data_IF_617540652304
#
_entry.id   IF_617540652304
#
_cell.length_a   1.000
_cell.length_b   1.000
_cell.length_c   1.000
_cell.angle_alpha   90.00
_cell.angle_beta   90.00
_cell.angle_gamma   90.00
#
_symmetry.space_group_name_H-M   'P 1'
#
loop_
_entity.id
_entity.type
_entity.pdbx_description
1 polymer ?
#
# COMPACT_ATOMS: atom_id res chain seq x y z
N UNK A 1 3.63 -16.76 -28.03
CA UNK A 1 2.52 -16.66 -26.78
C UNK A 1 2.20 -15.53 -26.64
N UNK A 2 0.40 -15.78 -26.49
CA UNK A 2 -0.47 -14.92 -26.14
C UNK A 2 -0.01 -14.84 -24.68
N UNK A 3 -0.15 -13.67 -24.23
CA UNK A 3 0.10 -12.61 -22.65
C UNK A 3 -1.61 -13.18 -22.17
N UNK A 4 -1.43 -13.67 -21.49
CA UNK A 4 -2.61 -13.59 -20.61
C UNK A 4 -3.12 -12.10 -19.47
N UNK A 5 -4.03 -11.62 -20.35
CA UNK A 5 -4.26 -10.25 -19.81
C UNK A 5 -4.97 -10.37 -18.41
N UNK A 6 -4.04 -9.81 -17.65
CA UNK A 6 -4.74 -9.75 -16.29
C UNK A 6 -5.55 -8.82 -15.76
N UNK A 7 -6.45 -8.62 -14.83
CA UNK A 7 -7.48 -7.53 -14.33
C UNK A 7 -6.64 -6.64 -14.03
N UNK A 8 -6.18 -4.95 -14.17
CA UNK A 8 -5.41 -4.28 -12.64
C UNK A 8 -5.71 -4.42 -11.13
N UNK A 9 -4.55 -4.59 -11.02
CA UNK A 9 -4.59 -3.87 -9.47
C UNK A 9 -4.61 -2.45 -8.96
N UNK A 10 -5.54 -2.16 -8.67
CA UNK A 10 -5.19 -0.30 -8.35
C UNK A 10 -4.74 -0.36 -6.66
N UNK A 11 -3.91 0.42 -6.42
CA UNK A 11 -4.15 1.08 -5.43
C UNK A 11 -5.13 2.38 -5.45
N UNK A 12 -5.48 2.28 -4.27
CA UNK A 12 -5.84 3.62 -3.75
C UNK A 12 -5.34 4.45 -2.74
N UNK A 13 -5.58 5.91 -2.99
CA UNK A 13 -5.12 6.59 -1.84
C UNK A 13 -5.67 6.60 -0.48
N UNK A 14 -5.53 6.91 0.70
CA UNK A 14 -6.21 6.26 1.71
C UNK A 14 -7.58 7.07 1.96
N UNK A 15 -7.69 8.44 1.92
CA UNK A 15 -9.18 9.08 1.07
C UNK A 15 -9.83 8.38 0.26
N UNK A 16 -9.09 7.56 -0.95
CA UNK A 16 -10.06 7.23 -2.05
C UNK A 16 -10.42 7.57 -2.87
N UNK A 17 -10.04 9.27 -2.96
CA UNK A 17 -9.85 9.96 -3.66
C UNK A 17 -9.54 9.63 -5.73
N UNK A 18 -8.56 9.32 -5.24
CA UNK A 18 -7.64 8.68 -6.37
C UNK A 18 -6.54 7.55 -6.54
N UNK A 19 -6.66 6.99 -7.35
CA UNK A 19 -5.93 5.49 -7.00
C UNK A 19 -4.97 5.71 -8.50
N UNK A 20 -3.87 4.78 -8.34
CA UNK A 20 -3.19 4.57 -9.22
C UNK A 20 -3.06 3.12 -9.83
N UNK A 21 -2.46 3.22 -11.24
CA UNK A 21 -3.00 1.38 -11.89
C UNK A 21 -1.76 1.86 -12.54
N UNK A 22 -0.41 0.19 -12.88
CA UNK A 22 0.69 0.09 -13.82
C UNK A 22 -0.24 -1.08 -14.80
N UNK A 23 -0.38 -0.46 -15.65
CA UNK A 23 -0.76 -1.71 -17.06
C UNK A 23 -0.39 -1.41 -18.29
N UNK A 24 0.46 -2.94 -18.92
CA UNK A 24 1.07 -2.74 -20.07
C UNK A 24 2.18 -1.83 -20.31
N UNK A 25 2.69 -1.72 -19.33
CA UNK A 25 3.98 -0.75 -18.95
C UNK A 25 3.89 0.35 -18.75
N UNK A 26 2.77 1.28 -18.32
CA UNK A 26 2.82 2.68 -18.26
C UNK A 26 1.83 2.95 -16.82
N UNK A 27 2.06 3.44 -16.28
CA UNK A 27 1.39 4.16 -14.77
C UNK A 27 0.41 4.58 -14.98
N UNK A 28 -0.96 4.65 -14.28
CA UNK A 28 -2.09 5.86 -14.59
C UNK A 28 -2.78 6.59 -13.38
N UNK A 29 -3.01 7.31 -13.37
CA UNK A 29 -3.52 8.35 -12.14
C UNK A 29 -5.46 8.09 -12.64
N UNK A 30 -6.49 7.81 -11.50
CA UNK A 30 -7.11 7.37 -11.40
C UNK A 30 -7.71 8.74 -10.27
N UNK A 31 -9.26 8.97 -10.89
CA UNK A 31 -9.99 9.90 -10.01
C UNK A 31 -10.72 9.27 -9.94
N UNK A 32 -11.42 8.92 -8.34
CA UNK A 32 -12.87 8.64 -7.87
C UNK A 32 -14.05 9.47 -8.17
N UNK A 33 -14.14 10.93 -8.16
CA UNK A 33 -15.29 11.76 -8.11
C UNK A 33 -15.53 11.88 -9.16
N UNK A 34 -14.68 11.68 -10.61
CA UNK A 34 -15.35 12.44 -11.97
C UNK A 34 -15.06 11.32 -12.88
N UNK A 35 -14.04 10.29 -12.57
CA UNK A 35 -13.30 9.26 -13.13
C UNK A 35 -12.48 9.73 -14.31
N UNK A 36 -12.03 10.42 -13.93
CA UNK A 36 -11.06 11.48 -14.78
C UNK A 36 -9.37 10.29 -14.48
N UNK A 37 -9.22 10.12 -15.85
CA UNK A 37 -7.92 9.37 -15.74
C UNK A 37 -6.43 9.99 -16.76
N UNK A 38 -5.57 10.11 -16.09
CA UNK A 38 -4.13 10.09 -16.61
C UNK A 38 -3.43 9.61 -16.67
N UNK A 39 -2.36 9.44 -18.27
CA UNK A 39 -1.40 8.57 -18.06
C UNK A 39 0.17 9.46 -17.24
N UNK A 40 1.02 8.90 -16.55
CA UNK A 40 1.59 9.34 -16.00
C UNK A 40 3.53 9.15 -17.10
N UNK A 41 3.61 10.57 -17.93
CA UNK A 41 5.06 10.20 -18.38
C UNK A 41 5.99 9.52 -17.75
N UNK A 42 6.25 8.56 -17.98
CA UNK A 42 7.53 7.97 -17.41
C UNK A 42 8.74 7.51 -18.60
N UNK A 43 9.89 7.03 -18.33
CA UNK A 43 11.13 7.11 -19.10
C UNK A 43 10.86 6.02 -19.69
N UNK A 44 10.60 4.77 -19.44
CA UNK A 44 10.67 4.08 -19.68
C UNK A 44 9.21 2.71 -19.28
N UNK A 45 8.93 1.14 -19.44
CA UNK A 45 8.22 0.49 -18.90
C UNK A 45 8.18 0.86 -17.32
N UNK A 46 6.75 1.23 -16.72
CA UNK A 46 6.37 1.32 -15.29
C UNK A 46 6.26 -0.26 -15.38
N UNK A 47 6.81 -0.90 -13.84
CA UNK A 47 6.20 -2.32 -13.15
C UNK A 47 5.36 -1.96 -11.87
N UNK A 48 5.88 -0.58 -11.41
CA UNK A 48 5.16 -0.62 -9.85
C UNK A 48 5.06 1.22 -9.92
N UNK A 49 4.01 1.10 -8.82
CA UNK A 49 3.45 2.63 -8.63
C UNK A 49 3.05 2.65 -7.19
N UNK A 50 2.72 3.48 -6.15
CA UNK A 50 2.60 3.85 -5.13
C UNK A 50 2.30 5.18 -4.55
N UNK A 51 1.26 5.66 -4.33
CA UNK A 51 0.08 6.63 -3.62
C UNK A 51 0.65 7.09 -2.21
N UNK A 52 0.73 8.25 -1.83
CA UNK A 52 0.62 9.04 -0.53
C UNK A 52 -0.66 8.45 -0.08
N UNK A 53 -1.19 8.71 1.19
CA UNK A 53 -2.39 8.55 2.00
C UNK A 53 -3.44 9.71 1.17
N UNK A 54 -3.34 10.60 1.45
CA UNK A 54 -3.28 11.75 0.74
C UNK A 54 -3.94 12.23 -0.70
N UNK A 55 -3.04 11.27 -1.51
CA UNK A 55 -3.16 11.43 -3.11
C UNK A 55 -2.19 12.77 -3.46
N UNK A 56 -1.12 13.41 -2.86
CA UNK A 56 -0.61 14.69 -3.37
C UNK A 56 0.76 14.32 -3.93
N UNK A 57 0.78 12.49 -3.48
CA UNK A 57 2.66 12.62 -4.51
C UNK A 57 1.51 10.76 -5.25
N UNK A 58 2.93 10.23 -6.63
CA UNK A 58 2.97 9.39 -6.65
C UNK A 58 4.20 9.49 -6.96
N UNK A 59 4.73 8.05 -6.55
CA UNK A 59 5.45 7.30 -6.93
C UNK A 59 5.76 6.38 -8.11
N UNK A 60 6.61 6.44 -9.14
CA UNK A 60 6.04 5.33 -9.63
C UNK A 60 7.50 4.31 -9.94
N UNK A 61 7.84 3.64 -10.47
CA UNK A 61 9.19 2.71 -10.53
C UNK A 61 9.32 1.74 -11.70
N UNK A 62 10.42 1.24 -12.83
CA UNK A 62 10.34 0.60 -13.99
C UNK A 62 11.55 -0.35 -13.11
N UNK A 63 12.29 -0.26 -14.37
CA UNK A 63 13.64 -1.51 -13.77
C UNK A 63 14.68 -0.74 -13.59
N UNK A 64 14.66 1.25 -13.94
CA UNK A 64 16.16 1.24 -14.15
C UNK A 64 15.53 3.04 -13.67
N UNK A 65 14.36 3.36 -13.28
CA UNK A 65 14.11 4.57 -12.63
C UNK A 65 13.19 4.20 -11.86
N UNK A 66 13.29 5.71 -11.22
CA UNK A 66 12.03 5.90 -10.03
C UNK A 66 11.93 7.52 -10.51
N UNK A 67 10.53 8.06 -10.73
CA UNK A 67 9.54 9.04 -10.71
C UNK A 67 8.61 8.96 -9.72
N UNK A 68 8.73 10.34 -9.75
CA UNK A 68 7.93 11.22 -8.30
C UNK A 68 7.45 11.99 -9.01
N UNK A 69 5.87 12.22 -8.75
CA UNK A 69 5.06 13.26 -8.93
C UNK A 69 4.16 14.10 -8.44
N UNK A 70 3.98 15.17 -8.58
CA UNK A 70 2.72 15.75 -7.74
C UNK A 70 1.06 15.56 -7.85
N UNK A 71 0.53 14.72 -8.04
CA UNK A 71 -0.65 14.40 -8.50
C UNK A 71 -1.91 15.95 -8.18
N UNK A 72 -1.95 16.03 -9.38
CA UNK A 72 -3.31 17.23 -9.65
C UNK A 72 -3.84 17.14 -11.20
N UNK A 73 -4.82 17.77 -11.89
CA UNK A 73 -4.79 18.01 -13.15
C UNK A 73 -5.05 18.98 -13.64
N UNK A 74 -3.57 18.77 -14.67
CA UNK A 74 -2.92 18.03 -14.77
C UNK A 74 -1.73 17.55 -13.78
N UNK A 75 -1.05 16.15 -13.58
CA UNK A 75 -0.22 15.92 -12.57
C UNK A 75 1.15 16.43 -13.05
N UNK A 76 1.92 16.89 -12.11
CA UNK A 76 3.19 17.72 -12.51
C UNK A 76 4.74 16.29 -12.19
N UNK A 77 5.31 15.94 -13.48
CA UNK A 77 6.61 15.16 -12.75
C UNK A 77 7.58 16.27 -11.67
N UNK A 78 7.76 15.90 -10.73
CA UNK A 78 8.94 16.45 -9.93
C UNK A 78 10.62 16.43 -10.34
N UNK A 79 10.88 14.71 -10.19
CA UNK A 79 11.95 14.20 -10.66
C UNK A 79 12.10 13.10 -11.33
N UNK A 80 13.02 12.49 -11.89
CA UNK A 80 12.85 11.20 -12.35
C UNK A 80 15.22 10.90 -11.96
N UNK A 81 15.19 10.04 -11.71
CA UNK A 81 16.21 9.19 -10.52
C UNK A 81 16.93 8.14 -11.52
N UNK A 82 17.91 7.50 -11.57
CA UNK A 82 18.53 6.33 -12.34
C UNK A 82 18.31 5.50 -11.30
N UNK A 83 17.97 4.44 -11.01
CA UNK A 83 18.17 3.12 -10.22
C UNK A 83 18.76 2.34 -10.88
N UNK A 84 19.88 1.03 -9.56
CA UNK A 84 20.78 0.21 -10.16
C UNK A 84 19.52 -1.20 -10.56
N UNK A 85 18.47 -1.24 -10.86
CA UNK A 85 17.52 -1.96 -11.25
C UNK A 85 16.02 -1.80 -10.48
N UNK A 86 14.88 -2.89 -10.78
CA UNK A 86 13.71 -2.90 -10.20
C UNK A 86 13.46 -2.86 -8.96
N UNK A 87 12.62 -2.29 -8.16
CA UNK A 87 11.90 -2.27 -7.40
C UNK A 87 10.37 -3.34 -6.89
N UNK A 88 10.67 -4.51 -6.37
CA UNK A 88 9.59 -5.00 -6.33
C UNK A 88 8.62 -4.51 -4.88
N UNK A 89 8.97 -3.77 -3.99
CA UNK A 89 7.92 -2.78 -3.60
C UNK A 89 8.78 -1.33 -3.49
N UNK A 90 7.61 -1.17 -3.18
CA UNK A 90 7.54 0.73 -2.98
C UNK A 90 6.47 1.29 -2.33
N UNK A 91 7.21 2.42 -1.28
CA UNK A 91 5.85 3.22 -0.65
C UNK A 91 6.39 4.67 -0.83
N UNK A 92 5.47 5.31 -0.84
CA UNK A 92 5.79 7.39 -1.01
C UNK A 92 4.99 7.65 0.13
N UNK A 93 5.27 8.72 1.14
CA UNK A 93 4.52 9.62 1.80
C UNK A 93 5.55 10.65 1.95
N UNK A 94 4.44 11.41 1.87
CA UNK A 94 4.89 13.29 1.53
C UNK A 94 6.01 13.19 0.56
N UNK A 95 6.97 13.71 0.75
CA UNK A 95 8.39 13.39 -0.24
C UNK A 95 9.18 12.62 0.07
N UNK A 96 9.04 11.60 1.25
CA UNK A 96 10.37 10.26 1.25
C UNK A 96 9.69 8.94 0.56
N UNK A 97 10.03 8.53 -0.73
CA UNK A 97 10.17 7.50 -1.44
C UNK A 97 10.58 6.20 -0.57
N UNK A 98 10.55 4.97 -0.56
CA UNK A 98 10.94 3.54 0.17
C UNK A 98 10.72 2.79 -1.10
N UNK A 99 12.21 1.92 -1.42
CA UNK A 99 11.89 0.90 -1.74
C UNK A 99 12.87 -0.28 -1.55
N UNK A 100 12.50 -1.51 -1.82
CA UNK A 100 13.50 -2.38 -1.58
C UNK A 100 13.97 -3.00 -3.03
N UNK A 101 15.13 -2.96 -2.74
CA UNK A 101 16.47 -3.18 -4.28
C UNK A 101 16.30 -4.91 -3.83
N UNK A 102 16.09 -5.76 -5.20
CA UNK A 102 17.16 -7.40 -5.01
C UNK A 102 18.39 -6.81 -5.44
N UNK A 103 19.42 -7.65 -4.73
CA UNK A 103 21.24 -7.31 -4.79
C UNK A 103 21.49 -8.64 -5.61
N UNK A 104 22.06 -8.62 -6.23
CA UNK A 104 22.65 -9.81 -7.12
C UNK A 104 22.42 -11.22 -6.22
N UNK A 105 22.84 -11.35 -4.99
CA UNK A 105 22.89 -12.96 -4.20
C UNK A 105 21.27 -13.31 -3.79
N UNK A 106 20.53 -12.54 -4.14
CA UNK A 106 18.80 -12.64 -3.77
C UNK A 106 18.58 -12.46 -2.47
N UNK A 107 19.59 -10.92 -2.04
CA UNK A 107 19.62 -10.28 -0.57
C UNK A 107 18.39 -9.05 -1.19
N UNK A 108 17.80 -8.89 -0.07
CA UNK A 108 16.91 -7.57 -0.28
C UNK A 108 17.84 -6.31 0.68
N UNK A 109 17.49 -5.22 0.06
CA UNK A 109 18.43 -3.81 0.78
C UNK A 109 17.62 -2.55 0.50
N UNK A 110 16.87 -2.34 1.74
CA UNK A 110 15.89 -0.95 1.97
C UNK A 110 16.39 -0.11 1.33
N UNK A 111 16.14 1.11 0.69
CA UNK A 111 16.64 2.17 0.25
C UNK A 111 15.77 3.42 -0.19
N UNK A 112 15.77 4.52 -0.40
CA UNK A 112 14.99 5.89 -0.06
C UNK A 112 15.31 6.84 -0.79
N UNK A 113 14.67 7.49 -0.80
CA UNK A 113 15.16 8.96 -1.87
C UNK A 113 14.16 9.68 -1.26
N UNK A 114 14.59 10.81 -0.76
CA UNK A 114 13.71 12.05 -0.27
C UNK A 114 14.03 13.32 -1.19
N UNK A 115 12.75 14.21 -0.65
CA UNK A 115 12.46 15.32 -1.34
C UNK A 115 12.15 15.28 -2.28
N UNK A 116 11.55 16.59 -3.28
CA UNK A 116 10.74 16.94 -4.67
C UNK A 116 12.21 16.32 -5.68
N UNK A 117 13.44 16.15 -5.24
CA UNK A 117 14.32 16.05 -6.41
C UNK A 117 14.66 14.92 -6.53
N UNK A 118 14.45 13.43 -5.58
CA UNK A 118 14.49 12.38 -5.05
C UNK A 118 15.76 12.00 -5.08
N UNK A 119 16.70 12.79 -3.93
CA UNK A 119 17.58 12.65 -3.57
C UNK A 119 17.94 11.01 -2.93
N UNK A 120 19.20 10.66 -3.05
CA UNK A 120 19.54 9.57 -2.23
C UNK A 120 19.53 10.03 -1.23
N UNK A 121 18.72 9.31 -0.01
CA UNK A 121 18.83 9.18 1.25
C UNK A 121 20.02 7.96 1.59
N UNK A 122 21.19 9.03 1.86
CA UNK A 122 22.16 8.00 2.19
C UNK A 122 22.12 6.80 3.31
N UNK A 123 22.92 6.00 3.32
CA UNK A 123 22.76 4.71 4.13
C UNK A 123 21.74 3.61 3.26
N UNK A 124 21.70 2.88 4.26
CA UNK A 124 21.06 1.35 3.73
C UNK A 124 20.61 0.28 4.58
N UNK A 125 19.50 -0.40 4.73
CA UNK A 125 18.89 -1.26 5.58
C UNK A 125 19.57 -3.04 4.86
N UNK A 126 20.12 -3.39 5.09
CA UNK A 126 20.15 -5.00 4.77
C UNK A 126 19.49 -6.06 5.04
N UNK A 127 18.69 -6.42 4.63
CA UNK A 127 17.30 -7.22 5.55
C UNK A 127 17.69 -8.75 5.51
N UNK A 128 18.71 -9.00 4.29
CA UNK A 128 19.51 -10.53 4.33
C UNK A 128 18.42 -11.06 3.30
N UNK A 129 18.68 -12.43 3.22
CA UNK A 129 17.66 -13.03 2.32
C UNK A 129 16.52 -13.22 2.85
N UNK A 130 15.47 -12.45 2.16
CA UNK A 130 14.16 -11.96 2.31
C UNK A 130 13.81 -11.83 1.28
N UNK A 131 11.91 -12.71 1.08
CA UNK A 131 11.09 -12.44 0.46
C UNK A 131 10.21 -11.38 1.26
N UNK A 132 10.21 -9.82 0.87
CA UNK A 132 9.68 -8.68 1.54
C UNK A 132 7.98 -9.03 0.64
N UNK A 133 7.18 -8.87 1.78
CA UNK A 133 5.37 -8.68 1.30
C UNK A 133 5.37 -7.70 1.36
N UNK A 134 5.91 -6.43 2.13
CA UNK A 134 5.71 -5.02 2.20
C UNK A 134 6.53 -4.34 2.10
N UNK A 135 6.15 -2.65 2.01
CA UNK A 135 7.18 -1.74 2.72
C UNK A 135 6.23 -0.69 2.71
N UNK A 136 6.17 -0.03 3.92
CA UNK A 136 5.28 1.34 4.45
C UNK A 136 5.94 2.27 5.02
N UNK A 137 5.55 3.54 4.69
CA UNK A 137 6.85 5.09 5.67
C UNK A 137 5.54 5.73 5.88
N UNK A 138 6.37 6.41 7.19
CA UNK A 138 5.94 7.45 7.73
C UNK A 138 7.00 8.67 7.45
N UNK A 139 6.89 9.27 6.18
CA UNK A 139 7.31 10.53 5.74
C UNK A 139 7.50 11.61 6.78
N UNK A 140 6.80 11.92 7.44
CA UNK A 140 6.41 12.92 8.37
C UNK A 140 7.74 12.40 9.70
N UNK A 141 8.43 11.15 10.16
CA UNK A 141 8.72 10.33 11.38
C UNK A 141 10.15 10.10 10.43
N UNK A 142 10.37 9.94 9.42
CA UNK A 142 11.59 9.57 8.51
C UNK A 142 11.86 7.80 8.91
N UNK A 143 10.33 7.34 8.86
CA UNK A 143 10.32 5.89 9.33
C UNK A 143 9.76 5.04 8.51
N UNK A 144 10.70 3.87 7.96
CA UNK A 144 9.63 2.89 7.33
C UNK A 144 9.49 0.99 7.97
N UNK A 145 8.35 0.89 7.70
CA UNK A 145 7.98 -0.93 8.06
C UNK A 145 8.38 -1.45 6.92
N UNK A 146 9.09 -2.97 7.29
CA UNK A 146 8.80 -3.50 6.27
C UNK A 146 8.54 -5.39 6.75
N UNK A 147 8.13 -5.83 6.00
CA UNK A 147 8.36 -7.31 6.73
C UNK A 147 7.76 -8.36 5.70
N UNK A 148 8.01 -9.36 5.83
CA UNK A 148 7.88 -10.94 5.03
C UNK A 148 8.56 -12.14 5.50
N UNK A 149 9.08 -12.59 4.89
CA UNK A 149 9.60 -14.00 5.11
C UNK A 149 11.44 -13.88 4.87
N UNK A 150 11.95 -14.18 5.96
CA UNK A 150 13.24 -14.35 6.00
C UNK A 150 14.05 -15.90 6.31
N UNK A 151 15.43 -15.94 5.56
CA UNK A 151 15.75 -16.79 5.59
C UNK A 151 16.08 -17.33 4.24
N UNK A 152 17.27 -18.55 3.94
CA UNK A 152 17.97 -18.57 2.50
C UNK A 152 16.88 -19.10 1.38
N UNK A 153 15.49 -19.44 1.81
CA UNK A 153 14.55 -19.98 0.86
C UNK A 153 13.58 -19.04 0.70
N UNK A 154 13.54 -17.39 1.82
CA UNK A 154 12.43 -17.44 1.46
C UNK A 154 11.60 -16.80 0.32
N UNK A 155 12.17 -16.39 -0.57
CA UNK A 155 12.03 -16.28 -2.46
C UNK A 155 11.23 -17.56 -2.80
N UNK A 156 11.33 -18.81 -1.90
CA UNK A 156 10.44 -20.16 -2.58
C UNK A 156 8.95 -20.16 -1.40
N UNK A 157 8.73 -19.48 -0.47
CA UNK A 157 8.02 -19.13 0.33
C UNK A 157 8.47 -19.84 1.62
N UNK A 158 9.41 -20.72 1.83
CA UNK A 158 9.88 -20.86 3.17
C UNK A 158 10.99 -19.89 3.85
N UNK A 159 10.29 -19.27 5.08
CA UNK A 159 11.37 -18.64 6.06
C UNK A 159 10.63 -18.37 7.42
N UNK A 160 11.14 -17.72 7.98
CA UNK A 160 10.77 -16.85 9.26
C UNK A 160 10.25 -15.91 9.19
N UNK A 161 8.91 -15.26 9.23
CA UNK A 161 7.94 -14.46 9.40
C UNK A 161 9.01 -13.22 10.18
N UNK A 162 9.31 -12.20 9.46
CA UNK A 162 9.72 -11.06 9.96
C UNK A 162 8.85 -9.64 9.97
N UNK A 163 9.18 -8.89 11.11
CA UNK A 163 8.59 -7.49 10.60
C UNK A 163 9.55 -6.62 11.41
N UNK A 164 9.80 -4.97 10.82
CA UNK A 164 11.01 -4.44 11.70
C UNK A 164 10.62 -2.85 11.07
N UNK A 165 10.87 -1.96 11.56
CA UNK A 165 10.80 -0.65 11.45
C UNK A 165 12.16 -0.22 11.32
N UNK A 166 12.88 0.66 10.43
CA UNK A 166 13.87 1.37 10.33
C UNK A 166 13.44 2.96 10.62
N UNK A 167 14.61 3.89 10.97
CA UNK A 167 14.40 5.09 11.49
C UNK A 167 15.97 5.46 10.54
N UNK A 168 14.94 6.67 9.45
CA UNK A 168 15.97 7.15 8.59
C UNK A 168 17.43 7.83 9.14
N UNK A 169 18.35 7.67 9.06
CA UNK A 169 19.15 9.20 10.18
C UNK A 169 20.20 8.98 9.65
N UNK A 170 20.34 9.93 8.53
CA UNK A 170 21.51 10.01 7.70
C UNK A 170 22.17 9.20 7.29
N UNK A 171 23.69 8.58 7.45
CA UNK A 171 24.23 7.21 6.76
C UNK A 171 24.01 5.97 7.75
N UNK A 172 23.26 6.28 8.74
CA UNK A 172 23.19 4.86 9.62
C UNK A 172 21.58 4.64 9.68
N UNK A 173 21.07 3.63 9.56
CA UNK A 173 19.65 3.00 9.43
C UNK A 173 18.99 2.33 10.39
N UNK A 174 19.33 2.38 12.23
CA UNK A 174 19.11 1.70 13.08
C UNK A 174 17.46 1.09 13.35
N UNK A 175 17.35 -0.24 12.89
CA UNK A 175 16.35 -0.84 13.59
C UNK A 175 15.75 -0.46 14.96
N UNK A 176 15.21 0.33 15.00
CA UNK A 176 14.35 0.91 16.22
C UNK A 176 13.57 -0.57 16.99
N UNK A 177 12.56 -1.36 16.29
CA UNK A 177 11.58 -1.95 16.44
C UNK A 177 11.89 -3.43 15.60
N UNK A 178 11.46 -4.63 16.21
CA UNK A 178 11.68 -6.22 15.73
C UNK A 178 10.13 -6.88 15.81
N UNK A 179 9.05 -6.46 15.36
CA UNK A 179 8.23 -7.60 15.96
C UNK A 179 7.82 -8.16 17.37
N UNK A 180 8.15 -6.94 18.27
CA UNK A 180 7.77 -7.56 19.57
C UNK A 180 6.48 -7.74 20.32
N UNK A 181 5.24 -7.92 20.50
CA UNK A 181 4.37 -7.43 20.59
C UNK A 181 3.26 -7.62 19.46
N UNK A 182 3.22 -8.21 18.11
CA UNK A 182 2.99 -8.48 16.96
C UNK A 182 2.48 -9.88 17.32
N UNK A 183 0.64 -10.20 16.63
CA UNK A 183 0.26 -11.26 16.50
C UNK A 183 1.38 -12.77 16.14
N UNK A 184 1.26 -13.94 16.88
CA UNK A 184 2.22 -14.91 15.81
C UNK A 184 2.06 -14.77 14.81
N UNK A 185 0.87 -15.24 14.08
CA UNK A 185 0.48 -15.15 12.55
C UNK A 185 0.03 -14.30 12.25
N UNK A 186 0.91 -12.87 12.05
CA UNK A 186 0.14 -11.63 11.45
C UNK A 186 -0.77 -12.07 10.04
N UNK A 187 -1.88 -11.16 10.14
CA UNK A 187 -2.67 -11.51 8.72
C UNK A 187 -1.95 -9.69 7.81
N UNK A 188 -1.62 -9.31 8.33
CA UNK A 188 -1.56 -7.87 8.06
C UNK A 188 -0.52 -6.82 9.00
N UNK A 189 -0.02 -5.81 8.60
CA UNK A 189 0.57 -4.44 9.30
C UNK A 189 -0.33 -3.10 8.82
N UNK A 190 -0.32 -1.82 10.01
CA UNK A 190 -0.71 -0.30 9.32
C UNK A 190 0.01 0.34 10.06
N UNK A 191 0.84 1.30 8.68
CA UNK A 191 2.06 1.88 9.75
C UNK A 191 1.72 2.76 8.18
N UNK A 192 2.41 4.38 9.16
CA UNK A 192 1.35 5.02 10.58
C UNK A 192 0.41 4.99 10.64
N UNK A 193 -0.20 4.71 11.96
CA UNK A 193 -1.37 4.93 12.35
C UNK A 193 -1.22 6.64 12.97
N UNK A 194 -2.51 7.06 13.74
CA UNK A 194 -2.22 8.18 14.56
C UNK A 194 -1.43 8.14 15.26
N UNK A 195 -0.76 9.16 15.68
CA UNK A 195 0.62 9.20 16.92
C UNK A 195 2.12 8.54 16.34
N UNK A 196 1.92 8.14 15.26
CA UNK A 196 3.11 7.24 14.57
C UNK A 196 3.09 6.31 15.20
N UNK A 197 1.69 5.45 15.56
CA UNK A 197 1.81 4.07 15.81
C UNK A 197 1.91 3.02 15.16
N UNK A 198 1.53 1.45 15.04
CA UNK A 198 1.46 0.83 13.88
C UNK A 198 0.08 -0.28 14.80
N UNK A 199 -0.42 -0.72 14.17
CA UNK A 199 -1.60 -1.65 13.90
C UNK A 199 -1.00 -2.83 13.69
N UNK A 200 -0.86 -4.42 14.22
CA UNK A 200 -0.74 -5.40 14.01
C UNK A 200 -1.94 -6.10 13.90
N UNK A 201 -1.97 -6.61 12.96
CA UNK A 201 -3.15 -7.87 12.99
C UNK A 201 -3.23 -9.09 12.48
N UNK A 202 -3.76 -9.99 13.07
CA UNK A 202 -4.56 -11.23 12.38
C UNK A 202 -6.20 -11.20 12.51
N UNK A 203 -6.51 -12.33 12.09
CA UNK A 203 -8.13 -12.19 11.30
C UNK A 203 -9.20 -11.90 12.60
N UNK A 204 -8.49 -12.40 13.85
CA UNK A 204 -9.93 -12.11 15.20
C UNK A 204 -9.32 -10.90 15.51
N UNK A 205 -8.01 -9.85 15.60
CA UNK A 205 -7.72 -9.18 16.86
C UNK A 205 -6.89 -8.07 15.89
N UNK A 206 -7.10 -6.36 16.30
CA UNK A 206 -6.23 -5.63 15.53
C UNK A 206 -5.14 -5.42 17.28
N UNK A 207 -3.71 -5.59 17.05
CA UNK A 207 -2.90 -4.84 18.39
C UNK A 207 -2.54 -3.16 18.15
N UNK A 208 -2.76 -2.81 18.84
CA UNK A 208 -1.94 -1.01 18.53
C UNK A 208 -1.03 -1.27 19.28
N UNK A 209 0.43 -1.01 18.68
CA UNK A 209 1.27 -0.42 19.21
C UNK A 209 2.00 0.90 19.19
N UNK A 210 2.54 1.46 20.27
CA UNK A 210 2.89 2.70 20.36
C UNK A 210 4.22 2.97 20.52
N UNK A 211 5.22 3.52 20.29
CA UNK A 211 6.62 4.10 20.57
C UNK A 211 6.40 4.17 22.11
N UNK A 212 7.27 3.56 23.05
CA UNK A 212 7.36 4.23 24.31
C UNK A 212 7.68 5.96 24.42
N UNK A 213 7.25 6.50 25.20
CA UNK A 213 7.87 8.58 24.97
C UNK A 213 9.20 8.80 25.29
N UNK A 214 9.93 7.86 25.33
CA UNK A 214 11.50 8.39 25.41
C UNK A 214 12.01 7.78 24.39
N UNK A 215 13.27 8.62 24.04
CA UNK A 215 13.92 8.29 22.97
C UNK A 215 14.79 6.92 22.88
N UNK A 216 14.77 5.79 22.74
CA UNK A 216 14.81 4.29 21.98
C UNK A 216 14.20 3.80 23.26
N UNK A 217 12.66 4.04 23.61
CA UNK A 217 12.08 3.04 24.50
C UNK A 217 11.44 2.43 23.36
N UNK A 218 10.84 0.92 24.30
CA UNK A 218 10.60 0.04 23.39
C UNK A 218 9.36 0.38 22.98
N UNK A 219 8.81 0.01 21.51
CA UNK A 219 7.72 -0.23 21.19
C UNK A 219 6.51 -1.34 22.24
N UNK A 220 5.64 -1.09 22.82
CA UNK A 220 4.18 -1.50 23.42
C UNK A 220 3.05 -1.76 23.37
N UNK A 221 2.17 -2.89 22.92
CA UNK A 221 1.07 -2.84 23.36
C UNK A 221 0.34 -1.63 24.09
N UNK A 222 -0.65 -1.22 23.58
CA UNK A 222 -1.25 -0.06 24.26
C UNK A 222 -2.63 -0.33 24.03
N UNK A 223 -3.28 -1.23 22.73
CA UNK A 223 -4.63 -1.22 23.04
C UNK A 223 -5.12 -2.76 21.97
N UNK A 224 -5.76 -3.80 22.17
CA UNK A 224 -6.13 -4.56 21.56
C UNK A 224 -7.87 -4.11 21.30
N UNK A 225 -8.06 -4.60 20.25
CA UNK A 225 -9.28 -4.67 19.55
C UNK A 225 -9.59 -5.56 18.70
N UNK A 226 -10.71 -6.42 19.50
CA UNK A 226 -11.81 -7.40 19.30
C UNK A 226 -12.93 -7.98 17.52
N UNK A 227 -12.09 -6.66 16.97
CA UNK A 227 -13.55 -6.63 15.69
C UNK A 227 -13.75 -7.70 14.80
N UNK A 228 -13.00 -8.59 14.98
CA UNK A 228 -12.91 -9.96 13.84
C UNK A 228 -13.03 -9.96 12.73
N UNK A 229 -13.02 -10.56 12.04
CA UNK A 229 -12.67 -10.62 10.05
C UNK A 229 -11.49 -9.69 9.37
N UNK A 230 -10.76 -9.82 10.35
CA UNK A 230 -9.58 -8.60 9.44
C UNK A 230 -8.70 -9.57 8.63
N UNK A 231 -8.89 -9.83 7.27
CA UNK A 231 -8.67 -10.08 6.41
C UNK A 231 -7.44 -9.20 5.50
N UNK A 232 -8.01 -7.63 5.59
CA UNK A 232 -7.57 -6.76 4.34
C UNK A 232 -8.00 -5.33 5.39
N UNK A 233 -6.77 -5.10 5.95
CA UNK A 233 -7.26 -3.71 6.53
C UNK A 233 -6.45 -2.65 5.95
N UNK A 234 -6.91 -1.13 5.39
CA UNK A 234 -6.49 -0.21 5.32
C UNK A 234 -6.87 0.99 6.68
N UNK A 235 -6.11 1.85 6.16
CA UNK A 235 -6.10 3.62 7.42
C UNK A 235 -6.81 4.73 6.37
N UNK A 236 -7.45 5.34 7.02
CA UNK A 236 -7.56 7.02 6.72
C UNK A 236 -5.93 7.53 7.18
N UNK A 237 -6.08 8.85 5.63
CA UNK A 237 -4.74 9.73 5.49
C UNK A 237 -4.37 10.11 7.29
N UNK A 238 -5.01 10.49 8.35
CA UNK A 238 -4.58 10.39 9.58
C UNK A 238 -4.07 9.61 10.36
N UNK A 239 -4.43 8.18 9.69
CA UNK A 239 -4.23 7.00 10.46
C UNK A 239 -5.31 6.40 11.60
N UNK A 240 -6.63 7.65 11.93
CA UNK A 240 -7.71 7.60 12.71
C UNK A 240 -8.26 6.96 12.71
N UNK A 241 -8.78 6.36 11.63
CA UNK A 241 -9.86 5.58 11.12
C UNK A 241 -9.28 4.53 10.25
N UNK A 242 -9.88 3.14 10.44
CA UNK A 242 -9.70 1.65 9.57
C UNK A 242 -10.65 1.86 8.97
N UNK A 243 -10.34 0.16 8.04
CA UNK A 243 -11.70 -0.08 7.36
C UNK A 243 -10.85 -1.14 6.91
N UNK A 244 -12.09 -2.23 6.50
CA UNK A 244 -11.23 -4.06 6.39
C UNK A 244 -12.60 -4.30 5.44
N UNK A 245 -12.68 -5.17 4.77
CA UNK A 245 -13.27 -5.95 4.35
C UNK A 245 -13.28 -7.84 4.35
N UNK A 246 -13.85 -8.59 4.05
CA UNK A 246 -14.12 -10.27 4.17
C UNK A 246 -14.72 -10.38 3.12
N UNK A 247 -14.69 -11.48 2.71
CA UNK A 247 -15.64 -12.37 1.92
C UNK A 247 -16.91 -13.32 2.78
N UNK A 248 -18.43 -12.92 2.93
CA UNK A 248 -19.27 -13.77 3.35
C UNK A 248 -19.13 -15.41 2.57
N UNK A 249 -18.35 -16.47 3.06
CA UNK A 249 -18.49 -17.58 2.71
C UNK A 249 -20.32 -18.05 2.51
N UNK A 250 -20.84 -17.38 1.49
CA UNK A 250 -22.40 -18.42 1.61
C UNK A 250 -22.30 -19.61 0.85
N UNK A 251 -22.89 -20.69 0.79
CA UNK A 251 -23.17 -21.88 -0.38
C UNK A 251 -23.06 -21.89 -1.91
N UNK A 252 -24.00 -20.37 -2.10
CA UNK A 252 -24.95 -20.21 -3.05
C UNK A 252 -24.14 -19.82 -4.30
N UNK A 253 -22.26 -19.37 -4.16
CA UNK A 253 -21.67 -18.95 -5.06
C UNK A 253 -21.56 -18.00 -5.55
N UNK A 254 -22.52 -16.77 -4.88
CA UNK A 254 -22.51 -15.65 -5.00
C UNK A 254 -21.36 -14.84 -4.15
N UNK A 255 -20.49 -14.15 -4.73
CA UNK A 255 -19.07 -13.92 -4.07
C UNK A 255 -19.90 -12.41 -3.31
N UNK A 256 -20.41 -12.47 -2.13
CA UNK A 256 -21.36 -11.91 -1.24
C UNK A 256 -20.01 -11.13 -0.20
N UNK A 257 -19.85 -9.85 -0.15
CA UNK A 257 -18.49 -9.48 0.77
C UNK A 257 -19.22 -8.38 2.04
N UNK A 258 -18.46 -8.10 2.85
CA UNK A 258 -18.99 -7.13 4.45
C UNK A 258 -17.45 -5.89 3.99
N UNK A 259 -17.84 -5.22 4.26
CA UNK A 259 -17.03 -4.05 4.94
C UNK A 259 -17.47 -3.41 6.37
N UNK A 260 -16.43 -3.18 6.81
CA UNK A 260 -16.65 -2.12 7.98
C UNK A 260 -15.63 -1.07 8.69
N UNK A 261 -16.03 0.28 8.97
CA UNK A 261 -14.88 1.24 9.27
C UNK A 261 -15.12 1.41 10.72
N UNK A 262 -13.95 1.90 11.24
CA UNK A 262 -13.88 1.71 12.98
C UNK A 262 -13.35 3.30 13.14
N UNK A 263 -12.93 3.42 14.39
CA UNK A 263 -12.71 4.56 14.63
C UNK A 263 -11.60 4.25 16.19
N UNK A 264 -10.25 4.20 15.85
CA UNK A 264 -9.34 3.87 16.63
C UNK A 264 -9.30 4.64 18.30
N UNK A 265 -9.38 5.86 18.63
CA UNK A 265 -9.92 6.51 19.50
C UNK A 265 -10.98 5.54 20.19
N UNK A 266 -11.88 5.84 19.96
CA UNK A 266 -13.15 5.21 20.56
C UNK A 266 -13.16 3.79 20.40
N UNK A 267 -12.36 2.95 20.24
CA UNK A 267 -12.28 1.73 19.86
C UNK A 267 -13.96 0.58 19.42
N UNK A 268 -14.17 1.46 18.57
CA UNK A 268 -15.95 1.18 17.89
C UNK A 268 -15.46 0.88 16.55
N UNK A 269 -16.55 0.23 16.24
CA UNK A 269 -16.97 -0.06 14.26
C UNK A 269 -17.90 1.19 14.46
N UNK A 270 -17.81 2.16 13.54
CA UNK A 270 -18.71 3.10 12.63
C UNK A 270 -19.84 2.99 12.00
N UNK A 271 -19.37 2.05 11.20
CA UNK A 271 -20.25 1.48 9.97
C UNK A 271 -20.22 0.07 9.84
N UNK A 272 -21.27 -0.60 8.88
CA UNK A 272 -20.53 -2.06 8.41
C UNK A 272 -21.62 -1.76 6.85
N UNK A 273 -21.22 -2.35 5.59
CA UNK A 273 -21.65 -2.06 4.69
C UNK A 273 -22.01 -3.43 3.88
N UNK A 274 -22.68 -3.91 3.29
CA UNK A 274 -22.98 -5.06 2.51
C UNK A 274 -22.22 -4.76 0.66
N UNK A 275 -21.66 -5.71 0.29
CA UNK A 275 -20.94 -5.72 -0.99
C UNK A 275 -21.71 -6.83 -2.01
N UNK A 276 -21.87 -6.52 -2.75
CA UNK A 276 -22.95 -6.70 -3.25
C UNK A 276 -22.18 -7.88 -4.62
N UNK A 277 -20.59 -7.66 -4.98
CA UNK A 277 -20.26 -8.05 -6.20
C UNK A 277 -18.13 -7.53 -5.69
N UNK A 278 -17.40 -8.81 -5.85
CA UNK A 278 -15.82 -8.27 -5.28
C UNK A 278 -15.65 -8.69 -6.81
N UNK A 279 -14.54 -7.89 -7.66
CA UNK A 279 -13.44 -8.27 -8.71
C UNK A 279 -12.26 -8.57 -8.08
N UNK A 280 -11.51 -9.70 -8.70
CA UNK A 280 -10.61 -10.40 -8.34
C UNK A 280 -9.40 -9.89 -7.79
N UNK A 281 -9.34 -8.59 -7.53
CA UNK A 281 -8.03 -7.57 -7.32
C UNK A 281 -8.70 -5.93 -6.91
N UNK A 282 -9.36 -6.49 -5.51
CA UNK A 282 -10.42 -5.54 -4.80
C UNK A 282 -9.34 -4.60 -3.91
N UNK A 283 -9.77 -3.11 -3.82
CA UNK A 283 -8.82 -2.50 -2.66
C UNK A 283 -9.57 -1.29 -2.04
N UNK A 284 -9.59 -1.20 -1.10
CA UNK A 284 -10.14 -0.60 -0.03
C UNK A 284 -9.90 0.50 0.41
N UNK A 285 -10.49 2.19 0.61
CA UNK A 285 -9.90 3.18 1.22
C UNK A 285 -11.24 3.60 2.27
N UNK A 286 -10.83 4.64 3.40
CA UNK A 286 -11.72 5.32 3.96
C UNK A 286 -11.35 6.17 4.33
N UNK A 287 -11.74 7.38 4.42
CA UNK A 287 -11.19 8.86 4.54
C UNK A 287 -11.37 9.27 5.98
N UNK A 288 -11.19 10.33 6.53
CA UNK A 288 -10.92 10.55 7.52
C UNK A 288 -12.48 11.15 7.93
N UNK A 289 -13.38 11.24 7.03
CA UNK A 289 -14.70 11.38 7.40
C UNK A 289 -15.59 10.12 7.73
N UNK A 290 -14.73 8.71 7.70
CA UNK A 290 -15.67 7.52 7.42
C UNK A 290 -15.97 7.32 6.34
N UNK A 291 -15.86 7.83 5.03
CA UNK A 291 -16.28 7.45 4.05
C UNK A 291 -15.75 6.49 3.25
N UNK A 292 -16.62 4.95 2.82
CA UNK A 292 -15.42 4.12 2.54
C UNK A 292 -15.62 4.20 0.98
N UNK A 293 -14.07 3.83 -0.04
CA UNK A 293 -14.70 3.78 -1.07
C UNK A 293 -13.40 2.20 -1.46
N UNK A 294 -14.50 1.37 -2.75
CA UNK A 294 -13.11 0.66 -3.14
C UNK A 294 -13.30 0.60 -4.61
N UNK A 295 -12.02 0.14 -5.03
CA UNK A 295 -12.38 0.18 -5.87
C UNK A 295 -11.49 -1.75 -6.72
N UNK A 296 -11.55 -1.95 -7.93
CA UNK A 296 -11.34 -3.23 -8.45
C UNK A 296 -11.20 -3.33 -9.59
N UNK A 297 -10.32 -4.36 -10.24
CA UNK A 297 -10.42 -4.30 -11.81
C UNK A 297 -11.31 -5.42 -12.04
N UNK A 298 -12.42 -4.75 -13.26
CA UNK A 298 -12.91 -5.80 -13.66
C UNK A 298 -12.67 -6.65 -14.83
N UNK A 299 -11.96 -5.71 -15.82
CA UNK A 299 -11.37 -6.38 -17.35
C UNK A 299 -10.17 -5.98 -16.93
N UNK A 300 -8.75 -6.60 -17.64
CA UNK A 300 -7.56 -5.65 -17.94
C UNK A 300 -7.56 -4.39 -18.43
N UNK A 301 -8.89 -3.66 -19.12
CA UNK A 301 -8.58 -2.37 -19.57
C UNK A 301 -9.85 -1.65 -18.85
N UNK A 302 -10.48 -2.03 -17.80
CA UNK A 302 -11.57 -1.68 -16.64
C UNK A 302 -11.06 -1.40 -15.60
N UNK A 303 -11.32 -0.50 -14.74
CA UNK A 303 -11.14 -0.05 -13.33
C UNK A 303 -12.47 -0.01 -12.81
N UNK A 304 -13.30 -0.25 -11.77
CA UNK A 304 -14.46 -0.03 -11.36
C UNK A 304 -14.18 0.80 -9.96
N UNK A 305 -15.09 1.98 -9.67
CA UNK A 305 -15.05 2.44 -8.20
C UNK A 305 -16.25 2.41 -7.68
N UNK A 306 -16.88 1.98 -6.23
CA UNK A 306 -17.65 2.04 -5.66
C UNK A 306 -17.32 2.98 -4.33
N UNK A 307 -18.57 3.10 -3.94
CA UNK A 307 -18.88 3.92 -2.51
C UNK A 307 -20.54 3.87 -2.20
N UNK A 308 -20.57 4.22 -0.79
CA UNK A 308 -21.35 4.04 0.11
C UNK A 308 -22.59 4.48 -0.35
N UNK A 309 -23.58 4.18 -0.69
CA UNK A 309 -24.50 4.44 -1.15
C UNK A 309 -26.24 3.88 -0.53
N UNK A 310 -26.85 4.16 0.60
CA UNK A 310 -27.89 3.95 1.43
C UNK A 310 -27.54 2.38 2.08
N UNK A 311 -26.08 2.68 2.45
CA UNK A 311 -25.80 0.99 3.65
C UNK A 311 -24.97 0.40 2.53
N UNK A 312 -24.76 0.75 1.20
CA UNK A 312 -24.33 -0.27 0.39
C UNK A 312 -22.86 0.47 -0.20
N UNK A 313 -21.98 -0.52 -0.84
CA UNK A 313 -21.01 -0.31 -1.73
C UNK A 313 -21.44 -0.63 -3.15
N UNK A 314 -22.03 0.62 -4.09
CA UNK A 314 -22.37 1.05 -5.03
C UNK A 314 -21.20 1.30 -6.45
N UNK A 315 -21.34 0.66 -7.04
CA UNK A 315 -21.07 1.27 -8.69
C UNK A 315 -21.40 2.70 -9.04
N UNK A 316 -20.22 3.72 -8.59
CA UNK A 316 -20.15 4.77 -8.64
C UNK A 316 -19.72 5.13 -10.23
N UNK A 317 -18.76 4.46 -10.78
CA UNK A 317 -18.23 4.55 -11.69
C UNK A 317 -17.58 3.43 -12.38
N UNK A 318 -16.93 3.99 -13.74
CA UNK A 318 -16.15 2.40 -14.91
C UNK A 318 -15.30 3.40 -15.38
N UNK A 319 -13.92 3.80 -14.83
CA UNK A 319 -13.24 3.86 -15.47
C UNK A 319 -12.16 2.82 -16.71
N UNK A 320 -12.33 3.29 -17.83
CA UNK A 320 -11.76 2.68 -19.20
C UNK A 320 -10.12 3.01 -19.04
N UNK A 321 -9.23 1.98 -18.78
CA UNK A 321 -7.61 2.59 -18.83
C UNK A 321 -7.57 2.43 -20.77
N UNK A 322 -6.75 3.60 -21.28
CA UNK A 322 -6.48 3.37 -22.58
C UNK A 322 -5.46 2.32 -22.53
N UNK A 323 -6.06 1.48 -24.00
CA UNK A 323 -5.09 0.31 -24.11
C UNK A 323 -3.60 1.16 -24.65
N UNK A 324 -2.46 0.94 -23.53
CA UNK A 324 -1.43 1.17 -24.03
C UNK A 324 -1.13 0.52 -25.30
N UNK A 325 -0.27 1.19 -26.21
CA UNK A 325 -0.22 0.67 -27.62
C UNK A 325 0.80 -0.78 -27.69
N UNK A 326 -0.33 -1.94 -27.23
CA UNK A 326 0.51 -2.92 -26.84
C UNK A 326 1.55 -3.53 -27.98
N UNK A 327 2.44 -3.51 -28.14
CA UNK A 327 3.44 -3.56 -29.53
C UNK A 327 3.44 -4.78 -28.96
N UNK A 328 2.46 -5.61 -30.01
CA UNK A 328 2.87 -6.90 -30.98
C UNK A 328 4.06 -6.93 -31.23
N UNK A 329 5.09 -7.21 -30.53
CA UNK A 329 6.56 -7.74 -30.85
C UNK A 329 6.68 -9.13 -31.63
N UNK A 330 6.84 -9.30 -33.15
CA UNK A 330 6.95 -10.11 -33.95
C UNK A 330 8.45 -10.73 -33.40
#
# INVERSE_FOLDING_TARGET
MTMVQVAPRPVLSGDGRAGVVVSGGAAYLLWSDDGAIERLETPDEATIAALTPTASRCAVAGDDFLSLYQCGRPSRLLSTVRIDGPLPRLAVDDDLVVGIASDEDDRATLRAWGGSGLADQRGSASLGPSAVDEVQVDGHRGRTLVWGLKGPRAQQGDGQFFVSIFELRGDDWPEVWHGEGAPRKPNGFLFPLADGAIGAYDESALTLLRPAPQRGGTWKPASTFRWGNLEQITRSPSGALLAWFWSDEDDDGADHGRARAADLSKGRIIQEVDIERLGEFSTLAVSDSGALTMAYGERPDRVVVCQVESGRLRQRRAIAIPAAAWKVGR
#
